data_IF_445512219492
#
_entry.id   IF_445512219492
#
_cell.length_a   1.000
_cell.length_b   1.000
_cell.length_c   1.000
_cell.angle_alpha   90.00
_cell.angle_beta   90.00
_cell.angle_gamma   90.00
#
_symmetry.space_group_name_H-M   'P 1'
#
loop_
_entity.id
_entity.type
_entity.pdbx_description
1 polymer ?
#
# COMPACT_ATOMS: atom_id res chain seq x y z
N UNK A 1 -1.72 -1.53 67.76
CA UNK A 1 -2.27 -1.55 68.41
C UNK A 1 -3.21 -2.51 67.92
N UNK A 2 -3.58 -3.52 68.14
CA UNK A 2 -4.85 -4.91 67.40
C UNK A 2 -5.25 -4.64 66.05
N UNK A 3 -5.20 -5.71 65.19
CA UNK A 3 -5.20 -6.68 64.95
C UNK A 3 -6.55 -7.41 64.86
N UNK A 4 -7.08 -7.51 63.78
CA UNK A 4 -8.10 -8.81 63.88
C UNK A 4 -8.55 -8.72 62.76
N UNK A 5 -8.73 -9.81 61.37
CA UNK A 5 -9.24 -10.78 61.48
C UNK A 5 -10.92 -11.05 60.98
N UNK A 6 -11.81 -11.51 60.30
CA UNK A 6 -11.07 -12.43 59.13
C UNK A 6 -12.74 -12.71 58.34
N UNK A 7 -13.52 -13.47 57.53
CA UNK A 7 -12.65 -14.48 56.89
C UNK A 7 -13.67 -14.61 55.46
N UNK A 8 -12.82 -15.26 54.65
CA UNK A 8 -13.48 -16.34 53.31
C UNK A 8 -14.61 -16.38 52.91
N UNK A 9 -14.91 -16.52 51.72
CA UNK A 9 -14.80 -17.68 51.03
C UNK A 9 -15.01 -17.41 49.17
N UNK A 10 -14.36 -18.25 48.69
CA UNK A 10 -14.46 -18.73 47.82
C UNK A 10 -16.14 -19.15 46.78
N UNK A 11 -16.14 -19.03 44.92
CA UNK A 11 -17.38 -19.66 43.95
C UNK A 11 -17.41 -19.66 42.90
N UNK A 12 -17.74 -20.47 42.64
CA UNK A 12 -16.63 -20.80 41.17
C UNK A 12 -17.87 -19.96 40.36
N UNK A 13 -17.71 -19.78 38.54
CA UNK A 13 -18.27 -20.31 37.50
C UNK A 13 -18.54 -21.37 37.02
N UNK A 14 -19.34 -21.91 35.97
CA UNK A 14 -20.39 -21.22 35.52
C UNK A 14 -21.65 -22.00 35.09
N UNK A 15 -22.92 -22.24 35.36
CA UNK A 15 -23.53 -22.73 34.42
C UNK A 15 -25.12 -21.99 33.76
N UNK A 16 -24.91 -22.36 32.45
CA UNK A 16 -25.80 -22.08 31.52
C UNK A 16 -26.93 -23.01 31.31
N UNK A 17 -27.92 -22.80 31.52
CA UNK A 17 -29.08 -23.91 30.69
C UNK A 17 -29.24 -23.32 29.55
N UNK A 18 -29.59 -24.40 28.20
CA UNK A 18 -30.81 -24.61 27.11
C UNK A 18 -30.29 -25.45 26.75
N UNK A 19 -30.55 -26.70 26.32
CA UNK A 19 -32.21 -27.22 25.93
C UNK A 19 -32.21 -26.88 24.67
N UNK A 20 -32.22 -27.69 23.34
CA UNK A 20 -33.13 -28.13 22.22
C UNK A 20 -33.13 -29.64 21.76
N UNK A 21 -34.37 -30.08 21.94
CA UNK A 21 -34.91 -31.30 21.58
C UNK A 21 -35.49 -30.89 20.28
N UNK A 22 -35.73 -32.11 19.49
CA UNK A 22 -36.43 -32.77 18.29
C UNK A 22 -35.89 -31.91 16.85
N UNK A 23 -36.28 -33.24 16.47
CA UNK A 23 -36.08 -33.51 14.88
C UNK A 23 -37.72 -32.77 14.22
N UNK A 24 -37.48 -31.92 12.56
CA UNK A 24 -38.57 -32.26 11.93
C UNK A 24 -37.94 -32.42 10.77
N UNK A 25 -38.30 -33.23 9.56
CA UNK A 25 -38.41 -33.48 8.54
C UNK A 25 -38.94 -32.66 7.65
N UNK A 26 -38.36 -32.17 6.79
CA UNK A 26 -39.15 -31.37 5.44
C UNK A 26 -39.04 -32.34 4.35
N UNK A 27 -39.68 -32.85 3.59
CA UNK A 27 -39.60 -33.12 2.27
C UNK A 27 -39.19 -31.73 1.33
N UNK A 28 -37.91 -31.97 0.20
CA UNK A 28 -37.52 -31.58 -0.73
C UNK A 28 -38.56 -31.56 -1.73
N UNK A 29 -39.33 -31.19 -2.15
CA UNK A 29 -40.69 -31.34 -3.23
C UNK A 29 -39.13 -30.68 -4.26
N UNK A 30 -38.77 -31.06 -5.57
CA UNK A 30 -38.28 -31.06 -6.45
C UNK A 30 -38.99 -30.37 -7.67
N UNK A 31 -38.97 -29.19 -8.24
CA UNK A 31 -39.53 -28.80 -9.53
C UNK A 31 -38.55 -28.31 -10.32
N UNK A 32 -38.77 -29.42 -11.56
CA UNK A 32 -37.52 -29.27 -12.56
C UNK A 32 -37.38 -27.80 -13.29
N UNK A 33 -36.34 -27.59 -13.67
CA UNK A 33 -35.83 -27.11 -15.12
C UNK A 33 -36.63 -26.29 -15.80
N UNK A 34 -36.11 -24.67 -15.80
CA UNK A 34 -36.19 -24.08 -16.95
C UNK A 34 -35.54 -22.31 -16.26
N UNK A 35 -33.76 -22.92 -15.77
CA UNK A 35 -33.25 -21.22 -16.95
C UNK A 35 -31.63 -21.41 -16.51
N UNK A 36 -31.20 -22.42 -17.39
CA UNK A 36 -29.81 -22.94 -17.35
C UNK A 36 -29.46 -22.35 -18.80
N UNK A 37 -29.76 -20.84 -18.68
CA UNK A 37 -28.77 -20.98 -20.45
C UNK A 37 -28.15 -19.14 -20.42
N UNK A 38 -27.05 -19.10 -18.83
CA UNK A 38 -26.20 -18.02 -19.19
C UNK A 38 -24.77 -18.61 -18.34
N UNK A 39 -24.95 -19.71 -17.73
CA UNK A 39 -23.63 -20.53 -17.49
C UNK A 39 -23.24 -21.62 -18.93
N UNK A 40 -23.42 -21.18 -20.29
CA UNK A 40 -23.34 -22.04 -21.22
C UNK A 40 -22.28 -21.48 -22.23
N UNK A 41 -21.84 -19.79 -22.11
CA UNK A 41 -21.20 -18.76 -22.83
C UNK A 41 -19.48 -18.82 -22.05
N UNK A 42 -19.60 -19.89 -20.38
CA UNK A 42 -18.02 -19.34 -20.20
C UNK A 42 -17.32 -21.04 -19.97
N UNK A 43 -18.00 -21.26 -21.07
CA UNK A 43 -17.25 -22.90 -21.40
C UNK A 43 -16.39 -23.06 -22.44
N UNK A 44 -16.57 -22.34 -23.77
CA UNK A 44 -16.24 -22.23 -24.71
C UNK A 44 -15.13 -21.30 -24.80
N UNK A 45 -14.76 -20.15 -24.12
CA UNK A 45 -13.43 -19.04 -23.83
C UNK A 45 -13.00 -20.13 -23.39
N UNK A 46 -12.79 -20.67 -22.32
CA UNK A 46 -11.83 -21.07 -21.26
C UNK A 46 -11.40 -22.38 -21.99
N UNK A 47 -11.69 -22.44 -23.05
CA UNK A 47 -11.28 -24.55 -23.80
C UNK A 47 -10.62 -23.92 -24.73
N UNK A 48 -10.51 -22.50 -25.48
CA UNK A 48 -9.72 -21.80 -26.27
C UNK A 48 -7.95 -21.43 -25.58
N UNK A 49 -8.45 -21.21 -24.54
CA UNK A 49 -6.62 -20.78 -24.17
C UNK A 49 -5.72 -21.79 -23.50
N UNK A 50 -6.08 -23.28 -24.22
CA UNK A 50 -5.14 -23.86 -24.54
C UNK A 50 -4.33 -23.86 -25.64
N UNK A 51 -4.60 -23.17 -26.59
CA UNK A 51 -3.90 -23.19 -28.01
C UNK A 51 -3.15 -21.94 -28.31
N UNK A 52 -2.58 -21.20 -27.24
CA UNK A 52 -1.41 -20.37 -28.01
C UNK A 52 -0.28 -20.88 -28.55
N UNK A 53 0.02 -20.35 -29.60
CA UNK A 53 1.06 -20.87 -30.10
C UNK A 53 2.39 -20.19 -29.40
N UNK A 54 3.91 -20.82 -29.38
CA UNK A 54 4.56 -19.98 -29.07
C UNK A 54 4.54 -18.77 -29.35
N UNK A 55 4.22 -18.82 -30.50
CA UNK A 55 4.59 -17.47 -30.95
C UNK A 55 3.88 -16.19 -30.68
N UNK A 56 2.33 -16.72 -30.17
CA UNK A 56 1.63 -15.36 -29.46
C UNK A 56 1.91 -15.18 -28.36
N UNK A 57 2.09 -16.71 -27.45
CA UNK A 57 2.95 -15.79 -25.90
C UNK A 57 3.77 -15.12 -26.15
N UNK A 58 4.96 -15.31 -27.02
CA UNK A 58 6.38 -14.19 -27.02
C UNK A 58 5.92 -12.82 -27.61
N UNK A 59 4.65 -12.70 -28.31
CA UNK A 59 3.86 -11.71 -29.02
C UNK A 59 3.34 -11.00 -27.62
N UNK A 60 2.85 -11.98 -26.87
CA UNK A 60 2.14 -11.15 -25.82
C UNK A 60 2.73 -10.83 -24.34
N UNK A 61 3.97 -11.07 -24.20
CA UNK A 61 5.09 -10.43 -23.72
C UNK A 61 6.04 -9.96 -23.83
N UNK A 62 6.03 -9.52 -25.65
CA UNK A 62 6.79 -8.56 -25.94
C UNK A 62 6.47 -7.25 -25.13
N UNK A 63 7.33 -6.46 -24.78
CA UNK A 63 7.41 -5.18 -23.72
C UNK A 63 7.03 -4.19 -25.05
N UNK A 64 6.40 -3.05 -24.94
CA UNK A 64 6.49 -2.27 -25.95
C UNK A 64 8.10 -1.46 -25.56
N UNK A 65 7.95 -0.26 -26.81
CA UNK A 65 9.11 -0.02 -26.77
C UNK A 65 9.72 1.12 -25.45
N UNK A 66 10.53 0.33 -25.27
CA UNK A 66 10.45 1.96 -23.82
C UNK A 66 11.73 2.97 -24.26
N UNK A 67 11.13 4.39 -24.12
CA UNK A 67 11.80 5.18 -24.71
C UNK A 67 13.25 5.28 -24.04
N UNK A 68 14.52 5.62 -24.88
CA UNK A 68 15.91 5.45 -23.88
C UNK A 68 16.34 6.61 -23.13
N UNK A 69 15.32 7.66 -22.41
CA UNK A 69 15.48 8.77 -21.76
C UNK A 69 15.65 8.70 -20.68
N UNK A 70 15.44 7.37 -19.91
CA UNK A 70 15.64 6.95 -18.31
C UNK A 70 16.91 6.55 -17.65
N UNK A 71 18.15 7.08 -18.26
CA UNK A 71 19.70 6.79 -17.91
C UNK A 71 19.65 7.08 -16.13
N UNK A 72 18.64 7.21 -15.42
CA UNK A 72 18.98 7.48 -13.65
C UNK A 72 18.25 6.36 -12.89
N UNK A 73 17.29 5.89 -13.93
CA UNK A 73 16.79 4.38 -13.12
C UNK A 73 17.43 3.28 -12.67
N UNK A 74 17.94 2.88 -11.71
CA UNK A 74 18.56 1.59 -11.15
C UNK A 74 18.06 0.65 -11.61
N UNK A 75 18.61 -0.24 -12.81
CA UNK A 75 18.45 -1.17 -13.33
C UNK A 75 17.58 -2.21 -12.29
N UNK A 76 16.44 -2.36 -12.91
CA UNK A 76 15.24 -3.43 -11.94
C UNK A 76 15.64 -5.16 -12.14
N UNK A 77 16.54 -5.46 -11.10
CA UNK A 77 16.89 -6.69 -11.11
C UNK A 77 15.83 -7.85 -10.56
N UNK A 78 14.53 -7.31 -9.68
CA UNK A 78 13.63 -8.14 -9.15
C UNK A 78 13.55 -9.41 -10.16
N UNK A 79 13.02 -9.62 -11.61
CA UNK A 79 13.23 -10.57 -12.08
C UNK A 79 14.06 -11.82 -12.26
N UNK A 80 15.28 -10.94 -12.17
CA UNK A 80 16.54 -12.29 -12.50
C UNK A 80 16.71 -12.69 -10.75
N UNK A 81 16.17 -11.64 -9.73
CA UNK A 81 16.41 -12.46 -8.56
C UNK A 81 15.62 -13.34 -8.13
N UNK A 82 14.59 -13.12 -8.33
CA UNK A 82 13.01 -14.28 -8.02
C UNK A 82 13.17 -15.38 -9.34
N UNK A 83 14.31 -15.64 -10.28
CA UNK A 83 14.33 -16.46 -11.11
C UNK A 83 15.84 -17.18 -10.11
N UNK A 84 16.57 -16.58 -9.78
CA UNK A 84 17.95 -17.33 -9.35
C UNK A 84 17.18 -17.95 -7.98
N UNK A 85 16.07 -17.80 -6.71
CA UNK A 85 15.82 -18.21 -5.79
C UNK A 85 15.10 -19.19 -6.07
N UNK A 86 14.51 -19.15 -7.08
CA UNK A 86 13.56 -20.61 -7.44
C UNK A 86 14.71 -21.93 -8.29
N UNK A 87 16.26 -21.34 -8.44
CA UNK A 87 16.98 -22.23 -8.97
C UNK A 87 16.62 -22.19 -10.77
N UNK A 88 15.81 -21.28 -10.75
CA UNK A 88 15.25 -21.74 -12.61
C UNK A 88 16.48 -21.32 -13.67
N UNK A 89 17.62 -21.86 -13.73
CA UNK A 89 18.10 -21.58 -14.54
C UNK A 89 18.40 -20.71 -15.77
N UNK A 90 17.49 -21.28 -16.88
CA UNK A 90 16.96 -21.05 -17.82
C UNK A 90 16.31 -19.97 -17.96
N UNK A 91 15.63 -19.32 -17.23
CA UNK A 91 14.68 -17.98 -17.06
C UNK A 91 16.03 -16.92 -16.66
N UNK A 92 16.91 -17.23 -15.70
CA UNK A 92 18.07 -16.71 -14.92
C UNK A 92 18.85 -16.01 -16.39
N UNK A 93 19.39 -17.07 -16.97
CA UNK A 93 19.92 -16.65 -18.34
C UNK A 93 19.21 -15.61 -19.46
N UNK A 94 18.21 -16.31 -19.77
CA UNK A 94 16.94 -15.19 -20.39
C UNK A 94 16.96 -13.40 -19.50
N UNK A 95 16.52 -13.88 -18.55
CA UNK A 95 17.03 -12.35 -18.12
C UNK A 95 17.81 -11.70 -18.31
N UNK A 96 19.03 -12.25 -17.66
CA UNK A 96 20.59 -11.72 -17.74
C UNK A 96 20.86 -10.97 -19.75
N UNK A 97 19.95 -11.83 -20.70
CA UNK A 97 20.46 -11.39 -21.58
C UNK A 97 19.46 -10.04 -22.20
N UNK A 98 18.23 -10.48 -21.74
CA UNK A 98 17.38 -8.92 -21.90
C UNK A 98 18.35 -7.51 -21.01
N UNK A 99 18.81 -7.96 -20.07
CA UNK A 99 19.28 -6.93 -19.21
C UNK A 99 20.10 -6.23 -19.80
N UNK A 100 20.98 -7.35 -20.29
CA UNK A 100 22.25 -6.85 -21.33
C UNK A 100 21.81 -5.86 -22.32
N UNK A 101 20.72 -6.20 -22.87
CA UNK A 101 20.53 -5.92 -24.70
C UNK A 101 19.60 -4.29 -23.65
N UNK A 102 19.42 -4.23 -22.83
CA UNK A 102 18.15 -2.70 -22.29
C UNK A 102 19.37 -1.77 -21.86
N UNK A 103 20.83 -2.59 -20.85
CA UNK A 103 21.53 -1.77 -20.28
C UNK A 103 22.71 -1.94 -20.47
N UNK A 104 23.59 -1.76 -22.03
CA UNK A 104 25.06 -2.20 -22.34
C UNK A 104 25.95 -1.42 -21.06
N UNK A 105 26.33 -2.30 -20.28
CA UNK A 105 27.28 -1.88 -19.33
C UNK A 105 27.18 -2.42 -17.74
N UNK A 106 25.72 -3.23 -17.79
CA UNK A 106 25.21 -3.91 -16.73
C UNK A 106 25.83 -5.68 -16.77
N UNK A 107 26.23 -5.94 -15.41
CA UNK A 107 26.80 -6.90 -15.10
C UNK A 107 26.28 -7.36 -14.19
N UNK A 108 25.83 -9.14 -14.12
CA UNK A 108 24.76 -9.99 -13.17
C UNK A 108 25.72 -9.71 -12.27
N UNK A 109 24.48 -9.79 -11.23
CA UNK A 109 25.37 -9.67 -9.28
C UNK A 109 26.49 -10.76 -9.56
N UNK A 110 27.12 -10.90 -8.60
CA UNK A 110 27.97 -11.42 -8.40
C UNK A 110 27.14 -12.81 -6.97
N UNK A 111 26.36 -11.96 -6.50
CA UNK A 111 25.62 -12.51 -5.28
C UNK A 111 24.30 -12.85 -5.78
N UNK A 112 23.98 -13.36 -7.44
CA UNK A 112 22.55 -13.77 -7.54
C UNK A 112 21.82 -15.03 -6.92
N UNK A 113 22.86 -15.92 -6.76
CA UNK A 113 21.94 -17.46 -6.24
C UNK A 113 21.84 -17.01 -4.88
N UNK A 114 22.49 -15.96 -4.05
CA UNK A 114 22.40 -16.27 -2.58
C UNK A 114 20.61 -16.05 -2.00
N UNK A 115 20.37 -16.71 -1.22
CA UNK A 115 18.79 -16.20 -0.79
C UNK A 115 18.30 -14.75 -0.36
N UNK A 116 17.88 -14.64 -1.08
CA UNK A 116 17.12 -13.24 -1.24
C UNK A 116 16.19 -12.75 0.06
N UNK A 117 15.45 -14.10 0.20
CA UNK A 117 14.14 -13.98 0.51
C UNK A 117 13.59 -14.30 1.79
N UNK A 118 14.20 -15.65 1.80
CA UNK A 118 13.71 -16.94 2.96
C UNK A 118 13.70 -16.86 4.08
N UNK A 119 14.80 -15.51 4.41
CA UNK A 119 15.15 -15.37 5.52
C UNK A 119 15.48 -13.77 5.99
N UNK A 120 14.51 -12.79 5.30
CA UNK A 120 13.86 -11.58 6.17
C UNK A 120 12.72 -11.62 6.83
N UNK A 121 12.00 -12.77 7.18
CA UNK A 121 10.91 -12.52 7.86
C UNK A 121 10.97 -11.60 9.13
N UNK A 122 11.95 -12.22 9.99
CA UNK A 122 12.22 -11.45 10.86
C UNK A 122 12.15 -9.45 10.76
N UNK A 123 12.96 -9.62 9.85
CA UNK A 123 12.85 -8.14 9.47
C UNK A 123 11.92 -7.21 9.21
N UNK A 124 11.11 -8.08 8.29
CA UNK A 124 9.55 -7.62 7.77
C UNK A 124 8.96 -7.25 8.78
N UNK A 125 8.58 -8.23 9.84
CA UNK A 125 8.17 -7.91 11.28
C UNK A 125 8.15 -6.80 11.58
N UNK A 126 9.53 -6.58 11.82
CA UNK A 126 10.19 -4.96 12.53
C UNK A 126 9.81 -3.96 11.61
N UNK A 127 9.79 -4.24 10.23
CA UNK A 127 8.74 -2.92 9.40
C UNK A 127 7.09 -2.78 9.66
N UNK A 128 6.58 -3.79 9.36
CA UNK A 128 5.65 -3.98 10.27
C UNK A 128 4.87 -3.66 11.66
N UNK A 129 5.94 -4.11 12.45
CA UNK A 129 5.63 -3.25 13.87
C UNK A 129 5.72 -1.91 13.33
N UNK A 130 6.51 -1.27 12.55
CA UNK A 130 6.70 0.08 12.74
C UNK A 130 8.00 0.20 13.83
N UNK A 131 8.90 -0.66 13.97
CA UNK A 131 9.80 -0.91 14.55
C UNK A 131 11.31 -0.17 13.72
N UNK A 132 11.49 1.03 13.36
CA UNK A 132 12.38 1.56 11.79
C UNK A 132 13.80 1.29 12.41
N UNK A 133 13.45 1.62 14.25
CA UNK A 133 15.21 1.73 14.45
C UNK A 133 15.48 0.64 14.72
N UNK A 134 14.50 -0.81 15.07
CA UNK A 134 15.39 -1.82 15.19
C UNK A 134 15.69 -2.70 14.17
N UNK A 135 14.59 -2.36 13.32
CA UNK A 135 14.78 -3.05 11.65
C UNK A 135 16.72 -2.70 11.26
N UNK A 136 16.88 -1.33 11.00
CA UNK A 136 18.16 -1.09 10.76
C UNK A 136 19.20 -1.85 11.72
N UNK A 137 19.37 -1.75 12.90
CA UNK A 137 20.01 -1.89 14.04
C UNK A 137 20.30 -3.71 13.30
N UNK A 138 19.00 -4.32 13.04
CA UNK A 138 18.88 -6.04 13.05
C UNK A 138 20.48 -5.84 11.59
N UNK A 139 19.34 -5.06 10.73
CA UNK A 139 20.35 -4.87 9.01
C UNK A 139 22.00 -5.07 9.67
N UNK A 140 22.51 -4.12 10.40
CA UNK A 140 23.62 -3.39 10.81
C UNK A 140 24.29 -4.99 11.49
N UNK A 141 23.54 -5.08 12.39
CA UNK A 141 23.76 -6.63 12.93
C UNK A 141 23.89 -8.14 12.11
N UNK A 142 23.15 -8.33 11.21
CA UNK A 142 23.33 -9.18 10.11
C UNK A 142 24.38 -9.06 9.53
N UNK A 143 24.63 -7.72 8.69
CA UNK A 143 26.12 -7.52 7.83
C UNK A 143 27.16 -7.93 8.22
N UNK A 144 27.44 -7.34 9.56
CA UNK A 144 28.42 -8.03 10.37
C UNK A 144 28.86 -9.46 10.58
N UNK A 145 27.64 -9.89 11.51
CA UNK A 145 27.82 -11.41 11.38
C UNK A 145 28.13 -11.94 10.10
N UNK A 146 27.38 -11.84 8.91
CA UNK A 146 27.40 -12.58 7.54
C UNK A 146 27.94 -11.61 6.36
N UNK A 147 29.61 -11.74 6.05
CA UNK A 147 30.25 -10.95 5.62
C UNK A 147 29.40 -11.38 3.57
N UNK A 148 28.91 -10.54 3.42
CA UNK A 148 28.51 -10.40 2.04
C UNK A 148 27.22 -10.50 1.82
N UNK A 149 26.39 -10.75 2.76
CA UNK A 149 25.04 -11.07 3.19
C UNK A 149 24.22 -9.11 3.00
N UNK A 150 23.36 -9.27 2.20
CA UNK A 150 22.67 -7.85 1.87
C UNK A 150 21.21 -8.00 2.01
N UNK A 151 20.78 -6.90 2.55
CA UNK A 151 18.74 -7.01 3.03
C UNK A 151 18.55 -6.66 1.22
N UNK A 152 17.31 -7.52 1.31
CA UNK A 152 16.89 -7.42 -0.38
C UNK A 152 16.53 -5.79 -0.70
N UNK A 153 16.16 -5.69 -2.20
CA UNK A 153 15.97 -3.95 -2.86
C UNK A 153 14.38 -3.31 -2.35
N UNK A 154 13.54 -4.44 -1.85
CA UNK A 154 12.25 -4.45 -1.54
C UNK A 154 12.00 -3.77 -0.19
N UNK A 155 13.54 -4.48 0.56
CA UNK A 155 13.45 -3.84 2.26
C UNK A 155 13.60 -2.19 2.50
N UNK A 156 15.11 -2.29 1.56
CA UNK A 156 15.81 -1.56 1.59
C UNK A 156 14.90 0.28 0.98
N UNK A 157 14.19 -0.51 -0.70
CA UNK A 157 13.29 0.71 -0.34
C UNK A 157 11.68 1.09 0.32
N UNK A 158 11.48 -0.42 0.86
CA UNK A 158 10.08 0.47 1.75
C UNK A 158 11.05 0.84 2.98
N UNK A 159 11.97 0.36 3.44
CA UNK A 159 12.79 1.47 4.73
C UNK A 159 12.87 2.90 4.25
N UNK A 160 13.16 3.35 3.29
CA UNK A 160 13.69 4.46 2.72
C UNK A 160 12.38 5.30 2.84
N UNK A 161 11.46 4.79 2.31
CA UNK A 161 10.17 5.69 1.95
C UNK A 161 9.46 6.17 3.19
N UNK A 162 9.91 4.83 4.45
CA UNK A 162 9.25 5.06 5.96
C UNK A 162 10.26 5.90 6.78
N UNK A 163 11.67 6.26 6.46
CA UNK A 163 12.15 6.91 6.35
C UNK A 163 11.64 8.46 6.33
N UNK A 164 11.53 8.71 4.75
CA UNK A 164 11.11 10.21 4.75
C UNK A 164 10.08 10.59 4.92
N UNK A 165 8.79 9.44 5.20
CA UNK A 165 7.43 9.77 5.68
C UNK A 165 7.75 10.00 7.19
N UNK A 166 8.48 9.56 7.99
CA UNK A 166 9.09 10.31 8.98
C UNK A 166 9.47 11.63 9.42
N UNK A 167 10.68 11.59 8.62
CA UNK A 167 11.48 12.80 8.34
C UNK A 167 10.37 14.14 8.28
N UNK A 168 9.38 13.98 7.39
CA UNK A 168 8.26 14.72 6.87
C UNK A 168 7.31 15.03 7.50
N UNK A 169 6.72 13.80 8.70
CA UNK A 169 6.03 14.05 9.76
C UNK A 169 6.70 15.20 10.41
N UNK A 170 8.00 14.58 11.15
CA UNK A 170 8.74 16.08 12.08
C UNK A 170 8.84 16.57 11.42
N UNK A 171 9.62 17.06 10.37
CA UNK A 171 9.49 18.37 9.79
C UNK A 171 7.85 19.28 9.76
N UNK A 172 7.17 18.98 9.49
CA UNK A 172 5.97 19.24 9.61
C UNK A 172 5.65 19.66 10.88
N UNK A 173 6.07 18.56 11.98
CA UNK A 173 5.18 19.07 13.20
C UNK A 173 6.20 20.33 13.82
N UNK A 174 7.34 19.83 13.28
CA UNK A 174 8.36 21.42 13.63
C UNK A 174 7.70 22.89 12.81
N UNK A 175 7.04 22.64 12.04
CA UNK A 175 6.42 23.91 11.07
C UNK A 175 7.72 24.34 10.03
N UNK A 176 8.69 23.29 9.81
CA UNK A 176 9.48 23.48 8.60
C UNK A 176 9.31 23.03 7.26
N UNK A 177 8.39 23.93 7.25
CA UNK A 177 7.55 24.14 5.70
C UNK A 177 8.50 23.81 4.22
N UNK A 178 9.96 24.54 4.15
CA UNK A 178 10.92 24.35 3.10
C UNK A 178 11.47 23.00 3.45
N UNK A 179 11.53 22.46 4.17
CA UNK A 179 12.00 21.19 4.76
C UNK A 179 10.70 20.15 3.83
N UNK A 180 9.55 20.05 4.68
CA UNK A 180 8.83 19.67 4.32
C UNK A 180 8.85 19.04 2.07
N UNK A 181 8.54 20.67 1.46
CA UNK A 181 8.89 20.81 0.19
C UNK A 181 9.99 19.98 -0.57
N UNK A 182 11.15 19.96 0.39
CA UNK A 182 12.53 19.52 -0.27
C UNK A 182 12.18 18.12 0.40
N UNK A 183 11.66 17.42 1.23
CA UNK A 183 11.33 16.18 1.08
C UNK A 183 10.35 15.55 -0.28
N UNK A 184 9.23 16.10 -0.01
CA UNK A 184 8.43 15.53 -1.15
C UNK A 184 8.91 15.78 -2.86
N UNK A 185 9.90 16.98 -2.82
CA UNK A 185 10.30 16.63 -4.30
C UNK A 185 11.73 15.89 -4.21
N UNK A 186 12.00 15.74 -2.66
CA UNK A 186 12.85 14.28 -3.47
C UNK A 186 12.25 12.66 -3.55
N UNK A 187 11.20 12.89 -3.46
CA UNK A 187 10.25 11.07 -3.29
C UNK A 187 8.52 11.89 -3.91
N UNK A 188 8.76 11.67 -5.41
CA UNK A 188 7.44 12.05 -5.96
C UNK A 188 6.31 11.43 -5.58
N UNK A 189 6.70 10.22 -5.35
CA UNK A 189 5.27 8.91 -4.75
C UNK A 189 4.90 9.45 -3.44
N UNK A 190 5.01 10.00 -2.64
CA UNK A 190 4.45 10.51 -1.78
C UNK A 190 3.78 11.88 -1.67
N UNK A 191 2.79 12.19 -3.34
CA UNK A 191 1.96 12.27 -3.43
C UNK A 191 0.61 11.61 -4.10
N UNK A 192 0.92 10.37 -4.26
CA UNK A 192 0.54 9.76 -5.28
C UNK A 192 -0.93 8.92 -4.23
N UNK A 193 -1.46 9.44 -2.88
CA UNK A 193 -2.42 9.61 -2.78
C UNK A 193 -2.20 8.24 -1.53
N UNK A 194 -1.85 7.59 -1.52
CA UNK A 194 -1.77 6.70 -0.74
C UNK A 194 -1.93 6.61 0.86
N UNK A 195 -0.83 7.76 1.07
CA UNK A 195 -1.25 7.80 2.30
C UNK A 195 -1.63 10.00 2.45
N UNK A 196 -2.95 9.70 2.92
CA UNK A 196 -3.74 10.90 2.98
C UNK A 196 -2.96 11.84 3.90
N UNK A 197 -2.31 11.72 4.65
CA UNK A 197 -1.72 12.42 6.38
C UNK A 197 -0.67 13.23 5.58
N UNK A 198 0.17 12.21 4.95
CA UNK A 198 1.56 12.93 4.00
C UNK A 198 0.82 14.01 2.74
N UNK A 199 0.22 13.47 2.35
CA UNK A 199 -0.52 14.71 1.08
C UNK A 199 -1.29 15.87 1.62
N UNK A 200 -2.06 15.56 2.90
CA UNK A 200 -2.46 17.43 3.42
C UNK A 200 -1.35 17.88 4.15
N UNK A 201 -0.12 17.19 4.59
CA UNK A 201 0.69 17.88 5.30
C UNK A 201 1.57 18.43 4.43
N UNK A 202 1.96 17.78 2.79
CA UNK A 202 2.80 18.58 1.59
C UNK A 202 1.56 19.61 1.49
N UNK A 203 0.53 19.45 1.33
CA UNK A 203 -0.78 20.46 1.11
C UNK A 203 -0.63 21.76 1.56
N UNK A 204 -0.23 21.32 3.14
CA UNK A 204 0.01 22.64 4.17
C UNK A 204 1.22 23.13 3.44
N UNK A 205 2.31 22.53 3.75
CA UNK A 205 3.29 23.42 3.30
C UNK A 205 3.40 24.17 1.75
N UNK A 206 2.86 24.01 1.31
CA UNK A 206 2.64 24.58 -0.08
C UNK A 206 2.13 25.92 -0.35
N UNK A 207 0.99 25.60 0.67
CA UNK A 207 -0.09 26.73 1.14
C UNK A 207 1.36 27.76 1.98
N UNK A 208 1.93 27.43 2.96
CA UNK A 208 2.40 28.05 3.51
C UNK A 208 3.52 28.71 3.17
N UNK A 209 3.92 28.05 2.10
CA UNK A 209 5.35 28.78 1.34
C UNK A 209 5.09 29.83 0.46
N UNK A 210 3.86 29.65 0.03
CA UNK A 210 3.24 30.69 -1.13
C UNK A 210 2.48 30.34 -2.34
N UNK A 211 2.23 28.55 -2.24
CA UNK A 211 2.18 28.05 -3.56
C UNK A 211 0.46 27.44 -3.45
N UNK A 212 0.00 28.40 -2.91
CA UNK A 212 -1.54 28.31 -2.61
C UNK A 212 -2.55 27.46 -3.50
N UNK A 213 -2.19 27.62 -4.93
CA UNK A 213 -2.99 26.69 -5.94
C UNK A 213 -2.37 24.93 -5.96
N UNK A 214 -1.04 24.95 -5.51
CA UNK A 214 -0.70 24.17 -5.36
C UNK A 214 -0.89 23.09 -4.57
N UNK A 215 -1.10 23.98 -3.25
CA UNK A 215 -1.89 23.34 -2.10
C UNK A 215 -3.73 22.80 -2.02
N UNK A 216 -4.32 23.61 -3.30
CA UNK A 216 -5.71 23.43 -3.28
C UNK A 216 -5.80 21.95 -4.29
N UNK A 217 -4.79 21.83 -5.24
CA UNK A 217 -4.16 20.24 -6.43
C UNK A 217 -4.36 19.49 -5.68
N UNK A 218 -3.32 19.55 -4.32
CA UNK A 218 -2.99 18.79 -3.32
C UNK A 218 -4.38 18.23 -2.56
N UNK A 219 -4.92 19.51 -1.86
CA UNK A 219 -6.40 18.67 -1.25
C UNK A 219 -7.42 18.20 -2.39
N UNK A 220 -7.52 18.36 -3.61
CA UNK A 220 -8.02 17.90 -5.03
C UNK A 220 -7.68 16.23 -4.83
N UNK A 221 -6.26 16.27 -5.09
CA UNK A 221 -5.79 15.26 -5.01
C UNK A 221 -5.97 13.99 -3.69
N UNK A 222 -6.02 14.52 -3.05
CA UNK A 222 -6.30 14.11 -1.59
C UNK A 222 -7.77 13.70 -0.87
N UNK A 223 -8.33 14.53 -2.24
CA UNK A 223 -10.20 14.29 -1.56
C UNK A 223 -10.77 13.09 -2.99
N UNK A 224 -10.03 12.59 -3.92
CA UNK A 224 -10.04 11.78 -5.07
C UNK A 224 -9.78 10.78 -4.99
N UNK A 225 -8.28 10.36 -4.10
CA UNK A 225 -8.06 9.11 -3.13
C UNK A 225 -8.74 9.02 -2.11
N UNK A 226 -9.53 9.98 -1.43
CA UNK A 226 -9.90 8.75 0.20
C UNK A 226 -11.12 8.30 -0.68
N UNK A 227 -10.63 6.99 1.00
CA UNK A 227 -11.92 5.79 0.62
C UNK A 227 -13.05 5.93 1.47
N UNK A 228 -12.77 6.60 2.92
CA UNK A 228 -13.90 6.78 3.66
C UNK A 228 -14.65 8.34 3.43
N UNK A 229 -15.92 8.78 3.81
CA UNK A 229 -16.65 9.29 4.01
C UNK A 229 -16.20 10.49 5.08
N UNK A 230 -15.67 10.38 6.21
CA UNK A 230 -14.21 10.70 7.07
C UNK A 230 -13.14 11.17 6.63
N UNK A 231 -12.18 10.32 5.83
CA UNK A 231 -11.14 11.10 4.61
C UNK A 231 -11.71 11.91 3.95
N UNK A 232 -12.78 12.06 3.35
CA UNK A 232 -13.11 12.88 2.40
C UNK A 232 -13.54 14.40 3.17
N UNK A 233 -14.23 14.37 4.21
CA UNK A 233 -14.69 15.32 5.05
C UNK A 233 -13.32 15.95 5.79
N UNK A 234 -12.96 15.53 6.04
CA UNK A 234 -11.38 15.76 6.99
C UNK A 234 -10.40 15.95 5.47
N UNK A 235 -10.56 15.99 4.27
CA UNK A 235 -9.78 17.13 3.53
C UNK A 235 -10.53 18.23 3.56
N UNK A 236 -11.71 18.40 3.25
CA UNK A 236 -12.35 19.52 2.91
C UNK A 236 -11.92 20.02 4.28
N UNK A 237 -12.29 20.01 5.68
CA UNK A 237 -12.03 20.78 6.69
C UNK A 237 -10.52 20.75 6.82
N UNK A 238 -9.64 20.02 6.29
CA UNK A 238 -8.32 20.63 6.35
C UNK A 238 -7.59 21.64 5.23
N UNK A 239 -8.13 21.79 4.32
CA UNK A 239 -8.32 22.61 2.73
C UNK A 239 -8.87 24.25 3.66
N UNK A 240 -10.53 23.75 4.22
CA UNK A 240 -10.71 25.36 5.00
C UNK A 240 -9.94 25.88 5.79
N UNK A 241 -9.23 25.52 6.73
CA UNK A 241 -8.29 25.66 7.64
C UNK A 241 -7.33 26.17 7.36
N UNK A 242 -6.58 25.68 6.16
CA UNK A 242 -5.12 26.25 5.33
C UNK A 242 -5.26 27.39 4.15
N UNK A 243 -6.21 26.97 3.57
CA UNK A 243 -6.47 27.35 2.20
C UNK A 243 -7.97 28.99 2.66
N UNK A 244 -8.51 28.90 3.60
CA UNK A 244 -9.51 29.76 3.95
C UNK A 244 -11.06 29.12 2.69
N UNK A 245 -11.88 29.85 3.13
CA UNK A 245 -13.08 29.28 2.37
C UNK A 245 -13.31 29.67 0.89
N UNK A 246 -12.86 30.66 0.29
CA UNK A 246 -13.02 30.98 -0.73
C UNK A 246 -12.11 30.19 -1.52
N UNK A 247 -10.52 29.54 -1.51
CA UNK A 247 -9.79 28.86 -2.56
C UNK A 247 -10.55 28.02 -1.81
N UNK A 248 -10.39 27.25 -0.83
CA UNK A 248 -11.30 26.06 -0.99
C UNK A 248 -12.69 25.34 -1.36
N UNK A 249 -13.23 26.66 -2.04
CA UNK A 249 -15.02 26.37 -2.80
C UNK A 249 -14.60 25.09 -3.76
N UNK A 250 -13.72 25.26 -4.52
CA UNK A 250 -13.55 24.17 -5.47
C UNK A 250 -13.94 22.60 -4.97
N UNK A 251 -13.41 22.33 -4.23
CA UNK A 251 -13.42 21.15 -2.91
C UNK A 251 -15.29 20.28 -3.38
N UNK A 252 -16.00 21.53 -2.99
CA UNK A 252 -17.21 21.11 -3.09
C UNK A 252 -17.81 20.64 -3.80
N UNK A 253 -17.31 20.77 -4.80
CA UNK A 253 -17.55 20.57 -6.21
C UNK A 253 -17.83 18.86 -6.13
N UNK A 254 -16.69 18.21 -5.75
CA UNK A 254 -16.98 16.98 -5.29
C UNK A 254 -17.71 16.16 -4.42
N UNK A 255 -18.51 16.83 -3.83
CA UNK A 255 -19.60 16.15 -3.06
C UNK A 255 -20.20 14.69 -3.60
N UNK A 256 -20.80 14.05 -2.55
CA UNK A 256 -21.55 13.33 -2.94
C UNK A 256 -22.71 13.41 -2.22
N UNK A 257 -24.17 12.60 -2.57
CA UNK A 257 -24.97 12.37 -2.11
C UNK A 257 -25.11 11.26 -0.98
N UNK A 258 -25.38 11.18 0.30
CA UNK A 258 -26.14 10.25 0.82
C UNK A 258 -27.72 9.69 0.79
N UNK A 259 -27.83 8.54 1.04
CA UNK A 259 -29.01 8.02 1.10
C UNK A 259 -29.94 8.71 1.26
N UNK A 260 -30.26 9.77 2.70
CA UNK A 260 -30.86 10.73 2.83
C UNK A 260 -31.11 12.13 1.95
N UNK A 261 -30.04 11.84 0.76
CA UNK A 261 -30.48 13.34 -0.02
C UNK A 261 -29.49 14.57 0.46
N UNK A 262 -28.91 14.11 1.58
CA UNK A 262 -28.41 15.36 1.82
C UNK A 262 -27.14 15.04 1.48
N UNK A 263 -25.74 16.17 1.02
CA UNK A 263 -24.64 16.54 0.65
C UNK A 263 -23.35 16.44 1.54
N UNK A 264 -23.02 15.19 1.40
CA UNK A 264 -21.78 15.14 2.49
C UNK A 264 -20.81 16.07 3.27
N UNK A 265 -21.05 16.94 2.61
CA UNK A 265 -20.38 18.15 3.19
C UNK A 265 -21.44 19.74 3.73
N UNK A 266 -22.65 19.21 3.86
CA UNK A 266 -23.65 20.42 3.85
C UNK A 266 -23.21 21.30 5.08
N UNK A 267 -23.02 20.20 6.06
CA UNK A 267 -22.51 20.71 7.65
C UNK A 267 -20.72 21.74 7.22
N UNK A 268 -20.27 21.67 6.35
CA UNK A 268 -18.92 22.28 6.43
C UNK A 268 -19.02 23.53 5.51
N UNK A 269 -20.26 23.79 4.98
CA UNK A 269 -20.85 25.21 4.21
C UNK A 269 -21.30 26.16 4.94
N UNK A 270 -21.44 25.97 6.39
CA UNK A 270 -22.04 26.76 7.38
C UNK A 270 -20.73 27.65 8.54
N UNK A 271 -19.69 27.01 7.97
CA UNK A 271 -18.42 27.59 8.38
C UNK A 271 -17.42 28.26 7.92
N UNK A 272 -17.95 28.86 6.48
CA UNK A 272 -17.64 29.55 5.45
C UNK A 272 -18.07 30.66 4.92
#
# INVERSE_FOLDING_TARGET
MLVTSAPLATGRRPLLALALTLLGSIAVSSFAAARADERTTWSQATLDAGRMSHDDADRAFAAPPVDPAHTDARVDESALRYYASQRASARVEAEIRRLRALYPGWEPPADLYRPAAADEQALWDLYGHDQIDQLKLEIERRTARQPGWRPSADLVDKLRRKEVRIDLIKASDAADWAKVQQLAERDPKLVDGDDLEVVWRIAQAAAETGARDRALELYKAALAAAKTAEERTGTVRKALAVLGATAAGPLFAGERTGPDGKGEFEALRVDV
#
